data_IF_314710098634
#
_entry.id   IF_314710098634
#
_cell.length_a   1.000
_cell.length_b   1.000
_cell.length_c   1.000
_cell.angle_alpha   90.00
_cell.angle_beta   90.00
_cell.angle_gamma   90.00
#
_symmetry.space_group_name_H-M   'P 1'
#
loop_
_entity.id
_entity.type
_entity.pdbx_description
1 polymer ?
#
# COMPACT_ATOMS: atom_id res chain seq x y z
N UNK A 1 -12.34 10.14 42.38
CA UNK A 1 -12.87 11.26 41.33
C UNK A 1 -11.48 12.71 41.75
N UNK A 2 -10.60 13.01 40.74
CA UNK A 2 -10.02 14.00 41.18
C UNK A 2 -10.16 14.52 39.14
N UNK A 3 -10.74 15.42 38.85
CA UNK A 3 -11.08 15.71 37.50
C UNK A 3 -9.52 16.70 37.09
N UNK A 4 -8.61 16.49 36.09
CA UNK A 4 -7.50 17.72 35.96
C UNK A 4 -7.54 18.21 34.29
N UNK A 5 -8.18 19.25 34.93
CA UNK A 5 -8.65 20.55 33.84
C UNK A 5 -7.04 21.13 32.77
N UNK A 6 -7.20 21.10 32.17
CA UNK A 6 -5.94 21.75 31.45
C UNK A 6 -6.02 23.13 30.23
N UNK A 7 -5.47 23.74 30.91
CA UNK A 7 -6.03 25.43 31.15
C UNK A 7 -4.74 25.44 29.58
N UNK A 8 -5.65 25.92 28.32
CA UNK A 8 -4.92 26.00 27.22
C UNK A 8 -4.75 27.46 27.76
N UNK A 9 -2.92 28.15 27.67
CA UNK A 9 -2.74 29.51 27.36
C UNK A 9 -2.81 30.10 25.82
N UNK A 10 -3.44 30.88 25.63
CA UNK A 10 -3.59 31.53 24.09
C UNK A 10 -2.86 32.68 24.36
N UNK A 11 -1.52 32.62 23.48
CA UNK A 11 -0.62 34.26 23.75
C UNK A 11 -1.10 34.74 22.78
N UNK A 12 -1.39 36.14 23.23
CA UNK A 12 -1.75 37.20 21.99
C UNK A 12 -0.44 37.92 21.34
N UNK A 13 -0.09 38.23 20.29
CA UNK A 13 0.69 38.62 19.58
C UNK A 13 -0.07 40.29 19.60
N UNK A 14 1.02 40.73 19.74
CA UNK A 14 0.62 42.72 19.63
C UNK A 14 1.13 43.00 18.18
N UNK A 15 0.59 43.40 17.13
CA UNK A 15 1.12 43.58 15.76
C UNK A 15 1.42 45.13 15.87
N UNK A 16 2.36 45.70 15.58
CA UNK A 16 2.78 47.06 16.02
C UNK A 16 2.63 47.46 14.21
N UNK A 17 1.78 48.52 13.61
CA UNK A 17 0.83 49.11 12.52
C UNK A 17 1.93 49.68 12.03
N UNK A 18 3.14 49.77 11.54
CA UNK A 18 3.80 50.80 10.38
C UNK A 18 3.33 51.67 9.24
N UNK A 19 2.85 52.36 9.52
CA UNK A 19 2.37 52.97 8.13
C UNK A 19 3.62 53.35 7.06
N UNK A 20 3.72 53.08 6.04
CA UNK A 20 4.24 53.49 4.59
C UNK A 20 3.39 53.49 3.55
N UNK A 21 3.55 55.12 2.74
CA UNK A 21 3.08 55.33 1.63
C UNK A 21 3.35 54.66 0.08
N UNK A 22 3.12 53.97 -0.18
CA UNK A 22 3.29 53.64 -1.66
C UNK A 22 4.38 51.85 -1.88
N UNK A 23 3.51 51.23 -1.96
CA UNK A 23 4.07 49.71 -2.37
C UNK A 23 3.09 48.99 -2.17
N UNK A 24 2.40 48.14 -3.87
CA UNK A 24 1.71 47.02 -3.63
C UNK A 24 2.22 45.81 -3.59
N UNK A 25 1.52 45.62 -2.52
CA UNK A 25 2.23 44.36 -1.74
C UNK A 25 1.12 43.10 -2.08
N UNK A 26 1.57 42.19 -3.33
CA UNK A 26 0.84 41.21 -3.34
C UNK A 26 1.35 39.91 -1.94
N UNK A 27 0.68 39.62 -1.33
CA UNK A 27 0.50 38.80 -0.43
C UNK A 27 0.09 38.12 -0.63
N UNK A 28 1.17 36.50 -0.94
CA UNK A 28 1.35 35.50 -1.12
C UNK A 28 1.00 34.60 0.21
N UNK A 29 -0.25 34.46 0.33
CA UNK A 29 -1.40 33.25 1.32
C UNK A 29 -0.38 32.32 1.01
N UNK A 30 0.57 32.18 2.21
CA UNK A 30 1.20 30.84 2.39
C UNK A 30 -0.40 30.04 3.07
N UNK A 31 -1.08 29.35 2.45
CA UNK A 31 -1.58 28.14 2.78
C UNK A 31 -0.88 27.35 3.10
N UNK A 32 -0.67 27.18 4.50
CA UNK A 32 -0.41 26.05 5.77
C UNK A 32 -1.89 24.96 5.54
N UNK A 33 -1.73 23.97 4.66
CA UNK A 33 -1.58 22.77 4.94
C UNK A 33 -1.90 22.52 6.10
N UNK A 34 -2.75 22.38 6.31
CA UNK A 34 -3.16 21.39 8.17
C UNK A 34 -3.04 19.80 7.57
N UNK A 35 -2.21 19.12 6.82
CA UNK A 35 -2.21 17.60 7.52
C UNK A 35 -3.26 17.62 8.42
N UNK A 36 -4.50 16.96 8.10
CA UNK A 36 -5.61 16.36 8.77
C UNK A 36 -4.64 14.84 9.18
N UNK A 37 -4.22 15.38 10.79
CA UNK A 37 -4.18 13.97 11.20
C UNK A 37 -4.64 12.69 11.55
N UNK A 38 -5.03 11.76 10.39
CA UNK A 38 -6.18 10.87 10.20
C UNK A 38 -5.20 9.50 10.86
N UNK A 39 -6.52 8.93 11.95
CA UNK A 39 -6.23 8.13 12.58
C UNK A 39 -5.38 6.51 11.74
N UNK A 40 -4.18 5.93 12.39
CA UNK A 40 -4.09 4.80 11.63
C UNK A 40 -5.25 3.56 12.23
N UNK A 41 -5.97 2.97 11.02
CA UNK A 41 -6.62 1.92 11.35
C UNK A 41 -5.76 0.72 11.34
N UNK A 42 -5.91 -0.37 12.27
CA UNK A 42 -5.02 -1.59 11.98
C UNK A 42 -6.29 -2.82 11.21
N UNK A 43 -5.23 -3.21 10.06
CA UNK A 43 -6.34 -4.05 9.19
C UNK A 43 -6.20 -5.57 9.70
N UNK A 44 -5.35 -5.32 10.95
CA UNK A 44 -4.65 -7.18 10.96
C UNK A 44 -4.65 -6.53 13.08
N UNK A 45 -5.43 -6.58 13.48
CA UNK A 45 -5.18 -7.32 14.91
C UNK A 45 -4.17 -7.87 15.68
N UNK A 46 -3.35 -8.88 14.76
CA UNK A 46 -2.83 -10.11 15.61
C UNK A 46 -3.07 -11.03 15.96
N UNK A 47 -4.58 -11.09 15.91
CA UNK A 47 -5.23 -12.54 16.51
C UNK A 47 -6.09 -12.88 16.02
N UNK A 48 -6.76 -12.51 14.79
CA UNK A 48 -7.77 -12.98 13.86
C UNK A 48 -7.63 -12.33 12.35
N UNK A 49 -8.72 -13.08 11.67
CA UNK A 49 -8.63 -13.05 9.96
C UNK A 49 -9.30 -11.82 9.67
N UNK A 50 -10.36 -10.75 11.36
CA UNK A 50 -11.62 -10.44 10.92
C UNK A 50 -11.12 -9.26 9.51
N UNK A 51 -12.54 -8.65 9.23
CA UNK A 51 -11.97 -7.89 8.06
C UNK A 51 -11.28 -7.76 6.65
N UNK A 52 -11.45 -9.64 6.34
CA UNK A 52 -10.75 -9.90 5.50
C UNK A 52 -11.82 -11.16 5.02
N UNK A 53 -11.35 -11.10 3.46
CA UNK A 53 -11.86 -12.74 2.89
C UNK A 53 -10.88 -12.93 1.55
N UNK A 54 -11.01 -14.39 1.51
CA UNK A 54 -10.50 -14.87 -0.03
C UNK A 54 -10.91 -14.72 -0.93
N UNK A 55 -10.15 -13.56 -1.93
CA UNK A 55 -10.75 -12.96 -3.42
C UNK A 55 -11.99 -14.24 -3.51
N UNK A 56 -13.19 -13.21 -3.86
CA UNK A 56 -14.55 -13.72 -4.72
C UNK A 56 -15.03 -14.85 -3.69
N UNK A 57 -14.70 -14.86 -1.93
CA UNK A 57 -15.30 -15.94 -0.75
C UNK A 57 -15.97 -15.04 0.02
N UNK A 58 -16.89 -15.38 0.72
CA UNK A 58 -17.17 -15.09 2.13
C UNK A 58 -16.25 -15.72 3.56
N UNK A 59 -15.57 -16.44 2.80
CA UNK A 59 -14.46 -16.52 4.21
C UNK A 59 -13.23 -16.42 3.97
N UNK A 60 -12.17 -16.91 4.91
CA UNK A 60 -10.80 -17.53 4.54
C UNK A 60 -10.41 -18.32 4.76
N UNK A 61 -9.66 -18.69 3.61
CA UNK A 61 -8.97 -20.13 3.23
C UNK A 61 -8.11 -20.88 3.76
N UNK A 62 -7.98 -22.05 4.51
CA UNK A 62 -7.14 -22.69 5.56
C UNK A 62 -5.68 -22.81 5.78
N UNK A 63 -5.35 -22.05 4.10
CA UNK A 63 -3.86 -21.98 4.20
C UNK A 63 -3.64 -20.57 5.23
N UNK A 64 -4.27 -19.85 5.25
CA UNK A 64 -4.27 -18.57 5.77
C UNK A 64 -3.91 -18.37 7.49
N UNK A 65 -2.99 -18.75 8.27
CA UNK A 65 -3.05 -18.51 9.61
C UNK A 65 -2.94 -17.55 10.26
N UNK A 66 -3.01 -17.42 11.42
CA UNK A 66 -2.64 -16.00 12.60
C UNK A 66 -2.20 -17.12 13.85
N UNK A 67 -0.63 -16.91 13.98
CA UNK A 67 -0.28 -17.32 14.64
C UNK A 67 1.37 -16.08 15.60
N UNK A 68 1.06 -16.00 16.99
CA UNK A 68 2.25 -15.45 17.63
C UNK A 68 1.85 -13.51 16.64
N UNK A 69 1.04 -13.30 16.63
CA UNK A 69 0.67 -11.63 15.70
C UNK A 69 1.02 -11.47 14.50
N UNK A 70 1.20 -12.94 14.19
CA UNK A 70 1.81 -12.80 12.55
C UNK A 70 0.95 -13.58 11.78
N UNK A 71 0.18 -13.09 10.63
CA UNK A 71 -0.49 -13.35 9.36
C UNK A 71 0.26 -14.29 8.44
N UNK A 72 0.60 -15.55 8.10
CA UNK A 72 0.92 -16.60 7.44
C UNK A 72 0.28 -17.29 6.53
N UNK A 73 0.33 -16.93 5.02
CA UNK A 73 -0.03 -18.29 4.37
C UNK A 73 1.00 -19.68 4.63
N UNK A 74 0.29 -20.56 4.18
CA UNK A 74 1.32 -21.96 4.55
C UNK A 74 0.68 -22.42 3.27
N UNK A 75 1.73 -22.57 2.33
CA UNK A 75 1.70 -23.14 1.02
C UNK A 75 1.49 -24.62 0.96
N UNK A 76 1.59 -25.32 2.26
CA UNK A 76 1.35 -26.86 2.62
C UNK A 76 -0.26 -26.93 3.22
N UNK A 77 -0.38 -26.27 3.48
CA UNK A 77 -2.18 -26.03 3.91
C UNK A 77 -2.85 -26.15 3.03
N UNK A 78 -4.47 -26.43 3.29
CA UNK A 78 -5.76 -26.90 2.49
C UNK A 78 -5.71 -25.54 1.39
N UNK A 79 -7.20 -24.99 1.88
CA UNK A 79 -7.82 -24.16 0.89
C UNK A 79 -6.92 -22.91 1.30
N UNK A 80 -6.17 -22.15 -0.35
CA UNK A 80 -5.56 -20.91 -0.41
C UNK A 80 -6.57 -19.60 -0.75
N UNK A 81 -5.92 -18.63 -1.51
CA UNK A 81 -6.22 -18.07 -2.13
C UNK A 81 -6.12 -16.72 -2.06
N UNK A 82 -6.00 -15.41 -2.72
CA UNK A 82 -5.60 -13.76 -2.32
C UNK A 82 -6.50 -13.48 -1.43
N UNK A 83 -5.94 -13.14 -0.27
CA UNK A 83 -6.55 -12.50 0.64
C UNK A 83 -7.26 -10.56 0.21
N UNK A 84 -8.28 -10.22 0.83
CA UNK A 84 -8.86 -9.35 0.24
C UNK A 84 -9.48 -8.80 1.54
N UNK A 85 -9.55 -7.25 1.76
CA UNK A 85 -9.90 -6.41 2.86
C UNK A 85 -11.28 -6.35 2.59
N UNK A 86 -12.27 -6.11 3.81
CA UNK A 86 -14.06 -6.21 3.40
C UNK A 86 -13.81 -4.59 3.05
N UNK A 87 -13.27 -3.55 3.38
CA UNK A 87 -13.15 -2.35 3.14
C UNK A 87 -12.73 -1.82 1.70
N UNK A 88 -13.10 -0.41 1.46
CA UNK A 88 -12.21 -0.22 0.33
C UNK A 88 -11.59 1.32 0.46
N UNK A 89 -10.99 1.41 -0.53
CA UNK A 89 -9.58 2.82 -0.05
C UNK A 89 -9.70 3.68 -1.24
N UNK A 90 -9.74 5.05 -1.50
CA UNK A 90 -9.40 5.90 -2.58
C UNK A 90 -8.34 6.45 -2.23
N UNK A 91 -8.35 7.62 -1.63
CA UNK A 91 -6.69 7.83 -1.18
C UNK A 91 -6.58 7.55 0.44
N UNK A 92 -5.03 6.81 0.43
CA UNK A 92 -4.54 5.88 1.74
C UNK A 92 -3.05 6.08 1.55
N UNK A 93 -2.50 5.87 2.70
CA UNK A 93 -1.45 5.68 3.26
C UNK A 93 -1.41 4.37 3.99
N UNK A 94 -0.91 2.71 2.91
CA UNK A 94 -0.76 1.44 3.53
C UNK A 94 0.96 1.22 3.91
N UNK A 95 0.56 0.53 5.86
CA UNK A 95 2.21 0.62 5.66
C UNK A 95 1.61 -1.18 6.49
N UNK A 96 3.13 -2.41 5.81
CA UNK A 96 2.91 -3.25 6.46
C UNK A 96 4.51 -4.03 6.67
N UNK A 97 4.63 -4.87 7.55
CA UNK A 97 5.49 -5.48 7.26
C UNK A 97 5.32 -7.22 6.76
N UNK A 98 6.78 -7.52 6.05
CA UNK A 98 6.38 -9.02 5.17
C UNK A 98 7.87 -9.69 5.36
N UNK A 99 7.63 -10.94 5.33
CA UNK A 99 8.62 -11.75 4.95
C UNK A 99 8.45 -13.05 3.97
N UNK A 100 9.46 -13.31 3.27
CA UNK A 100 9.03 -14.18 2.31
C UNK A 100 10.13 -15.40 2.41
N UNK A 101 9.32 -16.57 2.30
CA UNK A 101 10.35 -17.84 1.93
C UNK A 101 11.50 -18.25 0.74
N UNK A 102 12.63 -19.13 0.79
CA UNK A 102 12.82 -19.34 -0.49
C UNK A 102 12.69 -19.64 -1.68
N UNK A 103 13.21 -18.81 -2.50
CA UNK A 103 12.68 -18.59 -3.74
C UNK A 103 11.21 -18.55 -4.01
N UNK A 104 10.29 -17.71 -3.11
CA UNK A 104 8.91 -17.55 -2.77
C UNK A 104 8.44 -16.03 -3.41
N UNK A 105 7.13 -16.36 -4.22
CA UNK A 105 6.76 -15.31 -4.59
C UNK A 105 5.72 -14.42 -3.83
N UNK A 106 4.94 -13.39 -3.74
CA UNK A 106 3.99 -12.93 -2.96
C UNK A 106 3.72 -11.54 -3.71
N UNK A 107 2.60 -10.83 -3.12
CA UNK A 107 2.09 -9.47 -3.95
C UNK A 107 1.38 -8.92 -2.94
N UNK A 108 1.68 -6.76 -3.06
CA UNK A 108 0.64 -6.34 -1.98
C UNK A 108 0.10 -5.05 -2.86
N UNK A 109 -1.94 -5.99 -3.32
CA UNK A 109 -2.21 -5.41 -4.57
C UNK A 109 -3.11 -4.02 -4.14
N UNK A 110 -3.36 -2.67 -4.39
CA UNK A 110 -4.53 -2.52 -4.16
C UNK A 110 -5.38 -1.90 -5.13
N UNK A 111 -6.76 -1.18 -4.95
CA UNK A 111 -7.51 -0.79 -6.04
C UNK A 111 -8.46 -1.67 -6.71
N UNK A 112 -7.99 -2.82 -6.32
CA UNK A 112 -9.09 -4.25 -6.32
C UNK A 112 -10.80 -4.12 -6.24
N UNK A 113 -10.95 -4.99 -7.97
CA UNK A 113 -11.75 -4.93 -7.53
C UNK A 113 -12.73 -6.23 -7.74
N UNK A 114 -13.20 -6.40 -6.60
CA UNK A 114 -14.39 -8.21 -6.91
C UNK A 114 -15.13 -8.08 -7.47
N UNK A 115 -15.72 -8.87 -8.66
CA UNK A 115 -16.96 -9.40 -9.44
C UNK A 115 -16.39 -10.81 -9.92
N UNK A 116 -17.75 -11.07 -10.42
CA UNK A 116 -18.04 -11.66 -11.33
C UNK A 116 -16.68 -12.01 -12.68
N UNK A 117 -16.63 -10.89 -13.17
CA UNK A 117 -15.34 -10.68 -14.36
C UNK A 117 -14.24 -11.32 -14.33
N UNK A 118 -13.72 -10.78 -12.65
CA UNK A 118 -12.35 -10.83 -12.58
C UNK A 118 -12.10 -12.41 -11.72
N UNK A 119 -11.40 -12.97 -12.30
CA UNK A 119 -10.75 -14.13 -11.63
C UNK A 119 -10.05 -13.83 -10.24
N UNK A 120 -8.93 -13.15 -10.31
CA UNK A 120 -8.23 -12.85 -9.26
C UNK A 120 -8.07 -11.46 -8.83
N UNK A 121 -7.64 -10.83 -8.02
CA UNK A 121 -7.28 -9.30 -7.84
C UNK A 121 -6.45 -8.28 -8.86
N UNK A 122 -5.68 -9.23 -9.57
CA UNK A 122 -4.17 -8.86 -10.22
C UNK A 122 -4.67 -8.39 -11.45
N UNK A 123 -6.11 -8.75 -12.09
CA UNK A 123 -6.65 -8.23 -12.91
C UNK A 123 -7.61 -7.02 -12.85
N UNK A 124 -7.34 -6.23 -11.93
CA UNK A 124 -7.49 -4.43 -11.64
C UNK A 124 -6.69 -4.23 -10.91
N UNK A 125 -6.08 -4.21 -9.80
CA UNK A 125 -4.91 -3.99 -8.94
C UNK A 125 -3.78 -3.95 -9.58
N UNK A 126 -2.91 -2.50 -9.07
CA UNK A 126 -1.60 -2.83 -9.09
C UNK A 126 -1.15 -3.26 -8.45
N UNK A 127 0.13 -3.89 -8.25
CA UNK A 127 0.90 -4.54 -6.99
C UNK A 127 2.09 -4.11 -7.08
N UNK A 128 2.81 -4.01 -5.65
CA UNK A 128 3.92 -3.75 -5.23
C UNK A 128 4.34 -5.21 -5.21
N UNK A 129 5.43 -5.41 -5.69
CA UNK A 129 6.28 -7.06 -5.88
C UNK A 129 6.87 -7.73 -4.23
N UNK A 130 6.58 -8.49 -3.67
CA UNK A 130 7.21 -9.40 -2.93
C UNK A 130 7.58 -10.49 -3.69
N UNK A 131 9.12 -10.73 -3.17
CA UNK A 131 9.66 -11.88 -4.51
C UNK A 131 11.63 -11.77 -3.32
N UNK A 132 11.92 -13.62 -3.56
CA UNK A 132 12.96 -13.49 -3.23
C UNK A 132 14.08 -13.33 -4.43
N UNK A 133 14.56 -11.98 -4.45
CA UNK A 133 15.60 -11.40 -5.35
C UNK A 133 16.29 -11.78 -5.46
N UNK A 134 16.89 -13.11 -4.99
CA UNK A 134 17.88 -13.87 -5.31
C UNK A 134 17.72 -15.45 -6.23
N UNK A 135 16.82 -15.85 -5.31
CA UNK A 135 15.99 -17.46 -5.34
C UNK A 135 15.33 -17.13 -7.01
N UNK A 136 14.29 -16.66 -6.80
CA UNK A 136 12.70 -16.58 -7.46
C UNK A 136 13.27 -15.95 -9.11
N UNK A 137 12.87 -16.94 -9.73
CA UNK A 137 13.16 -16.95 -11.73
C UNK A 137 13.09 -15.88 -11.88
N UNK A 138 11.74 -15.21 -11.66
CA UNK A 138 10.89 -13.66 -12.17
C UNK A 138 12.57 -12.95 -11.62
N UNK A 139 12.94 -12.82 -10.90
CA UNK A 139 13.79 -11.88 -10.25
C UNK A 139 15.21 -11.77 -11.27
N UNK A 140 14.90 -12.05 -12.16
CA UNK A 140 15.96 -11.77 -13.78
C UNK A 140 15.38 -11.03 -14.30
N UNK A 141 14.20 -10.58 -14.18
CA UNK A 141 13.00 -9.97 -15.31
C UNK A 141 13.19 -8.36 -14.52
N UNK A 142 13.84 -7.69 -15.03
CA UNK A 142 13.13 -6.13 -14.61
C UNK A 142 12.00 -6.08 -14.56
N UNK A 143 11.68 -4.88 -12.98
CA UNK A 143 10.59 -4.51 -12.83
C UNK A 143 9.67 -6.06 -12.49
N UNK A 144 10.14 -7.01 -11.98
CA UNK A 144 9.58 -8.10 -11.05
C UNK A 144 10.30 -8.48 -9.68
N UNK A 145 10.94 -7.22 -9.48
CA UNK A 145 11.67 -7.50 -8.12
C UNK A 145 10.83 -6.70 -6.90
N UNK A 146 11.21 -6.92 -5.42
CA UNK A 146 10.32 -6.89 -4.34
C UNK A 146 11.03 -5.11 -4.40
N UNK A 147 9.02 -4.30 -4.24
CA UNK A 147 9.34 -3.33 -4.14
C UNK A 147 9.01 -2.44 -5.49
N UNK A 148 9.51 -3.34 -6.36
CA UNK A 148 8.63 -3.31 -7.91
C UNK A 148 7.27 -2.61 -7.66
N UNK A 149 6.79 -1.72 -8.82
CA UNK A 149 5.60 -1.48 -9.43
C UNK A 149 5.43 -2.57 -10.68
N UNK A 150 5.27 -4.00 -10.37
CA UNK A 150 4.95 -4.86 -10.93
C UNK A 150 5.17 -4.84 -12.51
N UNK A 151 5.74 -5.26 -13.52
CA UNK A 151 5.65 -5.01 -14.64
C UNK A 151 6.14 -3.76 -15.39
N UNK A 152 5.28 -2.73 -14.76
CA UNK A 152 5.56 -1.19 -15.04
C UNK A 152 6.95 -0.58 -14.57
N UNK A 153 6.96 -0.39 -13.46
CA UNK A 153 8.43 0.40 -13.31
C UNK A 153 9.65 -0.18 -11.92
N UNK A 154 10.31 -0.53 -12.58
CA UNK A 154 11.63 -0.97 -11.69
C UNK A 154 11.82 -0.10 -10.82
N UNK A 155 12.41 -0.64 -9.23
CA UNK A 155 12.33 0.62 -8.28
C UNK A 155 13.98 0.84 -8.25
N UNK A 156 13.98 2.15 -7.91
CA UNK A 156 15.06 3.24 -7.89
C UNK A 156 16.43 2.90 -7.37
N UNK A 157 16.67 1.45 -6.56
CA UNK A 157 17.17 0.72 -5.78
C UNK A 157 16.59 -0.47 -5.24
N UNK A 158 17.34 -1.44 -5.23
CA UNK A 158 17.04 -2.49 -4.38
C UNK A 158 17.25 -2.66 -2.65
N UNK A 159 15.98 -2.82 -2.07
CA UNK A 159 16.40 -2.51 -1.14
C UNK A 159 15.24 -3.44 0.27
N UNK A 160 15.16 -4.60 -0.37
CA UNK A 160 14.63 -5.55 0.33
C UNK A 160 16.19 -6.37 1.21
N UNK A 161 15.64 -6.80 2.45
CA UNK A 161 16.11 -7.39 3.39
C UNK A 161 15.87 -8.80 2.58
N UNK A 162 17.41 -9.88 3.03
CA UNK A 162 17.90 -11.36 2.58
C UNK A 162 16.19 -11.77 3.12
N UNK A 163 15.94 -13.54 2.20
CA UNK A 163 15.43 -14.19 2.55
C UNK A 163 15.18 -14.67 4.14
N UNK A 164 13.60 -14.52 5.07
CA UNK A 164 13.38 -14.92 6.16
C UNK A 164 14.01 -13.71 6.76
N UNK A 165 13.77 -12.51 6.62
CA UNK A 165 14.15 -11.44 7.40
C UNK A 165 12.64 -10.48 7.03
N UNK A 166 12.70 -9.76 7.92
CA UNK A 166 11.37 -8.56 7.89
C UNK A 166 11.83 -7.44 6.87
N UNK A 167 10.82 -7.37 6.29
CA UNK A 167 10.89 -6.31 5.51
C UNK A 167 9.14 -5.01 5.70
N UNK A 168 9.79 -3.52 5.85
CA UNK A 168 8.55 -2.77 5.76
C UNK A 168 8.20 -2.25 4.54
N UNK A 169 7.07 -2.37 4.21
CA UNK A 169 6.32 -1.77 3.03
C UNK A 169 5.39 -0.54 3.69
N UNK A 170 5.44 0.57 2.51
CA UNK A 170 4.19 1.41 2.41
C UNK A 170 3.97 1.98 1.36
N UNK A 171 2.97 2.01 0.91
CA UNK A 171 2.51 2.37 -0.29
C UNK A 171 1.52 3.76 -0.06
N UNK A 172 1.87 4.55 -0.70
CA UNK A 172 1.26 6.26 -0.33
C UNK A 172 0.27 5.89 -1.92
N UNK A 173 -1.09 6.34 -1.84
CA UNK A 173 -1.93 6.93 -2.74
C UNK A 173 -2.34 7.79 -2.42
N UNK A 174 -2.30 9.13 -2.94
CA UNK A 174 -2.75 10.10 -2.70
C UNK A 174 -3.32 11.51 -4.17
N UNK A 175 -4.85 11.49 -4.47
CA UNK A 175 -4.85 12.18 -5.70
C UNK A 175 -4.35 11.72 -6.87
N UNK A 176 -4.22 10.56 -7.13
CA UNK A 176 -3.35 9.40 -8.36
C UNK A 176 -1.80 9.87 -8.18
N UNK A 177 -1.17 10.48 -7.21
CA UNK A 177 -0.09 10.08 -7.30
C UNK A 177 0.48 8.50 -6.10
N UNK A 178 1.54 8.61 -6.71
CA UNK A 178 1.89 6.73 -6.12
C UNK A 178 2.97 6.79 -5.51
N UNK A 179 3.36 6.29 -4.25
CA UNK A 179 4.88 6.38 -4.23
C UNK A 179 4.99 5.43 -3.01
N UNK A 180 6.25 4.01 -3.14
CA UNK A 180 6.24 3.32 -2.79
C UNK A 180 7.45 2.94 -1.87
N UNK A 181 7.81 2.52 -0.75
CA UNK A 181 8.47 2.68 0.06
C UNK A 181 8.78 0.89 0.80
N UNK A 182 10.57 0.92 -0.04
CA UNK A 182 10.80 -0.72 1.06
C UNK A 182 11.69 -0.51 1.80
N UNK A 183 11.44 -0.76 3.06
CA UNK A 183 12.17 -0.47 4.30
C UNK A 183 12.99 0.95 4.14
N UNK A 184 12.22 1.74 4.16
CA UNK A 184 12.50 3.56 4.29
C UNK A 184 12.89 3.95 2.81
N UNK A 185 13.23 3.45 1.56
CA UNK A 185 13.89 3.45 0.60
C UNK A 185 12.35 3.85 0.24
N UNK A 186 12.34 5.21 -1.03
CA UNK A 186 11.59 5.61 -2.17
C UNK A 186 11.91 4.73 -3.10
N UNK A 187 11.04 3.36 -3.57
CA UNK A 187 11.74 2.84 -4.48
C UNK A 187 10.82 3.16 -6.15
N UNK A 188 9.55 3.68 -5.57
CA UNK A 188 8.59 4.20 -6.70
C UNK A 188 8.02 5.15 -6.47
N UNK A 189 8.39 6.45 -7.64
CA UNK A 189 7.05 7.45 -7.54
C UNK A 189 6.61 7.64 -8.62
N UNK A 190 4.89 7.80 -9.07
CA UNK A 190 4.86 7.82 -10.08
C UNK A 190 2.95 8.92 -10.13
N UNK A 191 2.53 9.11 -11.23
CA UNK A 191 1.50 9.38 -11.02
C UNK A 191 0.29 8.44 -11.74
N UNK A 192 -0.53 7.88 -11.56
CA UNK A 192 -1.45 7.06 -12.32
C UNK A 192 -2.62 8.17 -13.29
N UNK A 193 -3.43 7.19 -13.89
CA UNK A 193 -4.41 7.61 -14.86
C UNK A 193 -3.94 8.89 -15.35
N UNK A 194 -2.76 9.63 -15.86
CA UNK A 194 -2.20 10.33 -16.67
C UNK A 194 -1.96 9.87 -17.91
N UNK A 195 -1.49 10.49 -19.01
CA UNK A 195 -1.24 9.61 -20.21
C UNK A 195 0.22 8.92 -20.50
N UNK A 196 0.85 9.32 -19.27
CA UNK A 196 2.53 8.57 -19.57
C UNK A 196 1.84 6.88 -18.48
N UNK A 197 1.18 6.66 -17.55
CA UNK A 197 0.57 5.64 -16.96
C UNK A 197 -0.59 5.02 -17.94
N UNK A 198 -1.37 6.04 -18.63
CA UNK A 198 -1.72 4.56 -19.99
C UNK A 198 -0.87 4.73 -20.47
N UNK A 199 0.39 5.00 -21.08
CA UNK A 199 1.01 4.49 -22.19
C UNK A 199 1.95 3.77 -22.11
N UNK A 200 1.99 3.66 -20.57
CA UNK A 200 3.06 2.64 -19.75
C UNK A 200 2.14 1.20 -19.48
N UNK A 201 1.21 1.32 -19.26
CA UNK A 201 0.47 0.33 -18.93
C UNK A 201 0.23 -0.40 -20.58
N UNK A 202 -0.33 0.28 -21.60
CA UNK A 202 -0.21 -0.45 -23.00
C UNK A 202 0.85 -0.83 -23.42
N UNK A 203 1.69 -0.57 -22.56
CA UNK A 203 2.80 -1.68 -23.38
C UNK A 203 3.67 -2.83 -22.31
N UNK A 204 2.81 -2.67 -20.98
CA UNK A 204 3.06 -3.92 -20.44
C UNK A 204 2.31 -5.17 -20.77
N UNK A 205 2.72 -6.26 -19.99
CA UNK A 205 1.37 -7.78 -20.08
C UNK A 205 -0.18 -7.03 -19.67
N UNK A 206 -0.29 -6.06 -19.19
CA UNK A 206 -1.44 -5.65 -18.77
C UNK A 206 -2.46 -4.95 -19.94
N UNK A 207 -2.16 -5.31 -20.82
CA UNK A 207 -2.45 -3.87 -21.98
C UNK A 207 -4.09 -4.29 -22.07
N UNK A 208 -4.32 -6.06 -22.81
CA UNK A 208 -5.41 -6.18 -23.02
C UNK A 208 -6.42 -6.71 -21.63
N UNK A 209 -5.86 -6.43 -20.60
CA UNK A 209 -6.74 -6.46 -19.54
C UNK A 209 -7.52 -5.24 -19.13
N UNK A 210 -9.07 -5.39 -19.42
CA UNK A 210 -10.11 -4.41 -19.09
C UNK A 210 -10.29 -3.45 -18.00
N UNK A 211 -9.88 -3.91 -17.06
CA UNK A 211 -10.04 -3.41 -15.21
C UNK A 211 -8.66 -2.75 -14.87
N UNK A 212 -7.78 -3.35 -15.44
CA UNK A 212 -5.95 -3.46 -14.96
C UNK A 212 -5.53 -1.55 -14.97
N UNK A 213 -5.58 -1.41 -12.98
CA UNK A 213 -5.26 0.30 -12.92
C UNK A 213 -6.15 1.54 -13.33
N UNK A 214 -7.60 1.21 -13.45
CA UNK A 214 -8.16 2.12 -13.68
C UNK A 214 -9.14 2.43 -12.73
N UNK A 215 -9.14 1.65 -11.79
CA UNK A 215 -10.10 2.13 -10.54
C UNK A 215 -9.56 3.02 -9.70
N UNK A 216 -9.68 4.14 -8.60
CA UNK A 216 -9.02 5.04 -8.10
C UNK A 216 -10.18 4.69 -6.91
N UNK A 217 -11.00 3.54 -6.53
CA UNK A 217 -11.33 3.34 -4.82
C UNK A 217 -10.67 1.97 -5.69
N UNK A 218 -10.79 0.74 -4.35
CA UNK A 218 -11.22 -0.75 -4.28
C UNK A 218 -10.33 -0.95 -2.72
N UNK A 219 -10.46 -2.30 -2.45
CA UNK A 219 -10.05 -3.35 -1.55
C UNK A 219 -7.95 -3.40 -1.94
N UNK A 220 -7.46 -3.73 -0.66
CA UNK A 220 -6.18 -3.96 -0.70
C UNK A 220 -6.12 -5.40 -0.38
N UNK A 221 -5.26 -6.22 -1.57
CA UNK A 221 -5.04 -7.53 -1.50
C UNK A 221 -3.93 -8.00 -0.94
N UNK A 222 -3.78 -9.20 -0.52
CA UNK A 222 -2.08 -9.86 -0.15
C UNK A 222 -2.44 -10.98 -0.89
N UNK A 223 -1.08 -11.38 -1.46
CA UNK A 223 -1.27 -12.73 -3.12
C UNK A 223 -0.82 -13.85 -2.23
N UNK A 224 -1.45 -14.66 -2.58
CA UNK A 224 -1.18 -16.78 -2.53
C UNK A 224 -0.37 -16.49 -4.14
N UNK A 225 0.35 -16.96 -3.94
CA UNK A 225 1.18 -17.34 -5.14
C UNK A 225 1.91 -18.83 -4.81
N UNK A 226 1.61 -19.43 -4.04
CA UNK A 226 2.23 -20.50 -3.80
C UNK A 226 2.90 -20.98 -3.10
N UNK A 227 3.27 -19.93 -2.20
CA UNK A 227 4.56 -19.74 -1.69
C UNK A 227 4.42 -19.38 -0.46
N UNK A 228 5.50 -19.75 0.75
CA UNK A 228 5.17 -19.37 2.08
C UNK A 228 5.42 -17.38 2.21
N UNK A 229 4.43 -17.33 2.82
CA UNK A 229 4.73 -15.66 3.11
C UNK A 229 4.30 -14.74 4.81
N UNK A 230 4.67 -14.20 5.18
CA UNK A 230 4.17 -13.72 6.26
C UNK A 230 4.21 -12.55 6.42
N UNK A 231 2.91 -12.25 7.06
CA UNK A 231 2.86 -10.35 7.04
C UNK A 231 2.19 -10.09 8.79
N UNK A 232 2.94 -9.00 9.42
CA UNK A 232 2.24 -8.36 10.17
C UNK A 232 2.39 -6.54 10.60
N UNK A 233 1.76 -6.01 11.82
CA UNK A 233 1.55 -4.78 11.58
C UNK A 233 0.77 -4.33 10.78
N UNK A 234 0.12 -4.26 9.80
CA UNK A 234 -0.67 -4.15 8.98
C UNK A 234 -1.72 -3.14 9.09
N UNK A 235 -1.34 -1.83 8.83
CA UNK A 235 -2.30 -0.47 9.46
C UNK A 235 -2.19 0.14 7.81
N UNK A 236 -3.24 1.03 7.83
CA UNK A 236 -3.68 1.84 6.97
C UNK A 236 -4.30 3.08 7.38
N UNK A 237 -4.41 4.36 6.98
CA UNK A 237 -4.86 5.79 7.34
C UNK A 237 -5.58 6.21 6.06
N UNK A 238 -6.50 6.96 5.65
CA UNK A 238 -7.31 7.25 4.62
C UNK A 238 -5.98 9.00 4.99
N UNK A 239 -6.33 9.23 3.35
CA UNK A 239 -5.65 10.82 3.26
C UNK A 239 -6.33 11.98 2.49
#
# INVERSE_FOLDING_TARGET
>A
MIRKSILSLATLALIATGCDPDGTTTGEETETIQEEDSEWIALFDGQTTQGWSSYNKDHVGEAWKVKDGVLHFDSSAGEGGDLVTDETFSDFHLQLEWKISENGNSGVMFYVQESEEYNAPYYTGPEMQILDNDGHPDAKIHKHRSGDLYDLIESSEEASNPVGEWNKSEIIAKNGKLDFYLNGVNTVSTTMWDDQWNEMVANSKFRDWSGFGKYQEGKIALQDHGDDVWFRNIRIRRL
#
